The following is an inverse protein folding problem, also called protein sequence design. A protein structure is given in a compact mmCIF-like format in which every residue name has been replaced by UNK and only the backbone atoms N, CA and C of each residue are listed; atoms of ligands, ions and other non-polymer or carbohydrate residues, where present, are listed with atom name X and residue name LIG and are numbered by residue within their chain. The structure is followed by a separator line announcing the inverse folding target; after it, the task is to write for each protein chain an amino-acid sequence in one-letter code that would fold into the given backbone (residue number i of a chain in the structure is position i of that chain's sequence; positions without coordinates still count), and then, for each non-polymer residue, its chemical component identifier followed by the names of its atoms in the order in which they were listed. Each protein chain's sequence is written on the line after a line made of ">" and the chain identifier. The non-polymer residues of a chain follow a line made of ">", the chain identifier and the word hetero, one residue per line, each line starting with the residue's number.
data_IF_467658426983
#
_entry.id   IF_467658426983
#
_cell.length_a   1.000
_cell.length_b   1.000
_cell.length_c   1.000
_cell.angle_alpha   90.00
_cell.angle_beta   90.00
_cell.angle_gamma   90.00
#
_symmetry.space_group_name_H-M   'P 1'
#
loop_
_entity.id
_entity.type
_entity.pdbx_description
1 polymer ?
#
# COMPACT_ATOMS: atom_id res chain seq x y z
N UNK A 1 42.26 -7.16 -13.06
CA UNK A 1 41.58 -8.06 -13.28
C UNK A 1 40.63 -8.38 -12.37
N UNK A 2 39.20 -8.35 -12.57
CA UNK A 2 38.11 -8.46 -11.91
C UNK A 2 38.00 -10.13 -11.34
N UNK A 3 38.23 -10.69 -10.05
CA UNK A 3 37.73 -12.12 -9.87
C UNK A 3 36.72 -12.55 -9.68
N UNK A 4 35.99 -13.24 -10.64
CA UNK A 4 34.58 -14.05 -10.18
C UNK A 4 34.41 -14.97 -9.13
N UNK A 5 33.92 -14.70 -8.05
CA UNK A 5 33.36 -15.85 -7.60
C UNK A 5 32.20 -16.54 -7.89
N UNK A 6 31.63 -17.46 -6.99
CA UNK A 6 30.61 -18.74 -7.30
C UNK A 6 29.25 -17.48 -7.77
N UNK A 7 28.86 -18.20 -9.31
CA UNK A 7 27.73 -17.50 -10.06
C UNK A 7 26.74 -17.32 -9.72
N UNK A 8 26.66 -15.79 -9.66
CA UNK A 8 25.60 -14.54 -9.03
C UNK A 8 26.18 -13.71 -7.48
N UNK A 9 27.16 -14.34 -7.29
CA UNK A 9 28.02 -13.58 -6.20
C UNK A 9 28.29 -12.10 -5.96
N UNK A 10 29.05 -12.08 -7.31
CA UNK A 10 29.94 -10.66 -7.51
C UNK A 10 30.95 -10.68 -7.80
N UNK A 11 31.93 -9.89 -8.34
CA UNK A 11 33.02 -9.20 -8.92
C UNK A 11 34.03 -8.68 -7.73
N UNK A 12 35.14 -8.72 -7.08
CA UNK A 12 36.29 -8.08 -6.43
C UNK A 12 37.35 -8.09 -7.34
N UNK A 13 37.76 -6.79 -7.52
CA UNK A 13 39.04 -6.05 -8.00
C UNK A 13 39.64 -4.85 -7.21
N UNK A 14 40.82 -4.38 -7.66
CA UNK A 14 41.37 -3.20 -7.22
C UNK A 14 41.31 -1.85 -8.79
N UNK A 15 40.94 -0.56 -7.81
CA UNK A 15 41.21 0.30 -9.10
C UNK A 15 42.38 0.74 -9.15
N UNK A 16 43.37 -0.16 -9.25
CA UNK A 16 45.06 0.54 -9.33
C UNK A 16 45.86 0.00 -10.53
N UNK A 17 46.64 0.92 -11.49
CA UNK A 17 47.18 0.74 -12.58
C UNK A 17 48.48 -0.26 -12.38
N UNK A 18 48.70 -0.83 -10.58
CA UNK A 18 50.01 -1.15 -10.34
C UNK A 18 50.33 -2.64 -11.71
N UNK A 19 51.83 -2.89 -11.67
CA UNK A 19 51.87 -3.93 -12.75
C UNK A 19 51.84 -4.97 -11.77
N UNK A 20 51.69 -5.63 -10.45
CA UNK A 20 51.32 -6.20 -9.66
C UNK A 20 50.25 -6.49 -8.86
N UNK A 21 49.27 -6.47 -9.31
CA UNK A 21 47.75 -6.05 -8.62
C UNK A 21 47.77 -6.81 -7.31
N UNK A 22 48.18 -8.36 -7.39
CA UNK A 22 48.06 -9.00 -6.22
C UNK A 22 48.95 -8.40 -5.32
N UNK A 23 50.16 -7.74 -4.92
CA UNK A 23 50.99 -7.59 -3.95
C UNK A 23 50.66 -6.00 -3.61
N UNK A 24 50.12 -5.30 -4.16
CA UNK A 24 49.93 -3.57 -3.96
C UNK A 24 48.79 -3.82 -2.95
N UNK A 25 49.17 -2.58 -2.01
CA UNK A 25 48.33 -1.82 -0.68
C UNK A 25 47.34 -1.23 -0.92
N UNK A 26 46.31 -1.39 -1.88
CA UNK A 26 45.53 -0.18 -2.88
C UNK A 26 44.41 -1.00 -1.99
N UNK A 27 43.45 -0.71 -1.48
CA UNK A 27 42.13 -1.48 -1.33
C UNK A 27 41.64 -2.00 -2.72
N UNK A 28 40.96 -3.17 -2.42
CA UNK A 28 39.93 -3.83 -2.93
C UNK A 28 38.31 -2.96 -3.22
N UNK A 29 37.75 -3.11 -4.10
CA UNK A 29 36.33 -2.47 -4.41
C UNK A 29 35.98 -3.94 -5.26
N UNK A 30 34.56 -3.62 -4.86
CA UNK A 30 33.37 -5.06 -4.72
C UNK A 30 32.70 -4.07 -6.00
N UNK A 31 32.10 -5.63 -6.69
CA UNK A 31 30.91 -5.09 -7.80
C UNK A 31 30.28 -6.30 -7.79
N UNK A 32 28.99 -6.35 -7.12
CA UNK A 32 27.48 -6.75 -7.16
C UNK A 32 26.37 -6.32 -7.32
N UNK A 33 25.33 -7.64 -7.91
CA UNK A 33 23.88 -6.89 -7.84
C UNK A 33 23.24 -6.96 -6.35
N UNK A 34 22.49 -6.12 -5.71
CA UNK A 34 21.72 -5.45 -4.50
C UNK A 34 20.65 -6.78 -4.63
N UNK A 35 19.90 -7.03 -3.59
CA UNK A 35 18.60 -7.87 -3.52
C UNK A 35 17.45 -7.07 -4.90
N UNK A 36 17.25 -5.80 -5.17
CA UNK A 36 16.48 -5.53 -6.38
C UNK A 36 17.26 -5.59 -7.74
N UNK A 37 18.33 -6.23 -7.65
CA UNK A 37 18.68 -6.70 -9.52
C UNK A 37 19.97 -5.70 -9.78
N UNK A 38 19.60 -4.11 -8.87
CA UNK A 38 20.63 -3.10 -9.55
C UNK A 38 22.36 -3.42 -8.98
N UNK A 39 22.97 -3.19 -10.17
CA UNK A 39 24.63 -3.06 -10.13
C UNK A 39 25.00 -2.34 -8.89
N UNK A 40 25.49 -2.70 -7.84
CA UNK A 40 26.66 -1.65 -7.04
C UNK A 40 27.72 -1.38 -7.15
N UNK A 41 28.69 -0.86 -7.06
CA UNK A 41 30.02 -0.58 -6.21
C UNK A 41 30.19 -0.56 -4.97
N UNK A 42 31.18 -0.77 -4.20
CA UNK A 42 31.77 -0.47 -3.00
C UNK A 42 33.22 -0.55 -2.87
N UNK A 43 33.84 0.12 -2.16
CA UNK A 43 35.07 0.35 -2.10
C UNK A 43 35.75 0.84 -1.16
N UNK A 44 36.81 0.31 -0.58
CA UNK A 44 37.69 0.25 0.63
C UNK A 44 37.81 -0.47 1.66
N UNK A 45 37.62 -1.70 0.94
CA UNK A 45 38.27 -2.99 1.50
C UNK A 45 39.84 -3.40 1.65
N UNK A 46 40.05 -2.83 2.54
CA UNK A 46 42.06 -3.34 2.85
C UNK A 46 42.16 -5.22 2.35
N UNK A 47 41.40 -5.61 3.15
CA UNK A 47 42.00 -7.24 2.84
C UNK A 47 41.43 -7.55 1.61
N UNK A 48 41.73 -9.07 1.29
CA UNK A 48 40.93 -9.64 -0.15
C UNK A 48 39.81 -10.25 0.76
N UNK A 49 40.08 -10.86 2.24
CA UNK A 49 39.05 -11.48 2.93
C UNK A 49 37.82 -10.85 3.38
N UNK A 50 37.98 -9.55 3.44
CA UNK A 50 37.04 -8.44 3.89
C UNK A 50 35.93 -8.16 2.79
N UNK A 51 36.48 -7.90 1.32
CA UNK A 51 35.88 -8.03 0.35
C UNK A 51 35.08 -9.47 0.18
N UNK A 52 35.61 -10.41 0.73
CA UNK A 52 34.76 -11.88 0.08
C UNK A 52 33.45 -11.94 0.75
N UNK A 53 34.01 -11.57 2.59
CA UNK A 53 33.03 -11.86 3.45
C UNK A 53 31.70 -10.66 3.21
N UNK A 54 32.15 -9.52 2.49
CA UNK A 54 30.78 -8.82 2.41
C UNK A 54 30.43 -9.26 0.80
N UNK A 55 30.93 -9.62 0.08
CA UNK A 55 30.06 -10.25 -0.94
C UNK A 55 29.14 -11.51 -0.41
N UNK A 56 29.97 -12.48 0.56
CA UNK A 56 29.44 -14.14 1.01
C UNK A 56 27.80 -13.31 2.22
N UNK A 57 28.22 -12.01 2.85
CA UNK A 57 27.04 -11.29 3.47
C UNK A 57 25.80 -10.75 2.11
N UNK A 58 26.75 -10.26 1.35
CA UNK A 58 25.52 -9.86 0.38
C UNK A 58 24.71 -11.31 -0.12
N UNK A 59 25.31 -11.70 -0.80
CA UNK A 59 25.02 -13.61 -0.88
C UNK A 59 24.00 -14.15 -0.73
N UNK A 60 24.14 -13.99 0.99
CA UNK A 60 23.00 -14.53 2.00
C UNK A 60 22.23 -13.30 2.17
N UNK A 61 22.12 -12.04 1.93
CA UNK A 61 20.89 -11.57 2.61
C UNK A 61 20.10 -11.61 1.16
N UNK A 62 20.29 -11.33 -0.34
CA UNK A 62 19.71 -11.57 -1.26
C UNK A 62 19.31 -13.28 -1.57
N UNK A 63 19.82 -14.42 -0.64
CA UNK A 63 18.96 -15.09 -1.14
C UNK A 63 18.50 -15.38 0.33
N UNK A 64 18.10 -14.97 1.57
CA UNK A 64 17.16 -14.88 2.55
C UNK A 64 16.01 -13.98 2.31
N UNK A 65 16.38 -13.04 1.37
CA UNK A 65 15.11 -12.15 1.42
C UNK A 65 14.22 -12.25 0.61
N UNK A 66 13.62 -13.30 -0.70
CA UNK A 66 12.72 -14.09 -0.88
C UNK A 66 12.09 -14.49 0.18
N UNK A 67 12.87 -15.69 1.01
CA UNK A 67 12.60 -16.66 1.88
C UNK A 67 11.87 -15.82 3.32
N UNK A 68 12.28 -14.71 3.65
CA UNK A 68 11.92 -13.59 4.59
C UNK A 68 10.68 -13.09 4.28
N UNK A 69 10.21 -12.69 3.00
CA UNK A 69 9.24 -12.02 2.04
C UNK A 69 8.50 -12.79 1.84
N UNK A 70 8.77 -13.94 1.16
CA UNK A 70 7.18 -15.02 1.88
C UNK A 70 7.40 -15.60 3.29
N UNK A 71 8.02 -15.93 3.91
CA UNK A 71 7.44 -15.75 5.85
C UNK A 71 6.62 -14.62 5.90
N UNK A 72 7.01 -13.27 5.77
CA UNK A 72 6.32 -12.55 6.36
C UNK A 72 5.05 -12.38 5.54
N UNK A 73 4.58 -12.70 4.21
CA UNK A 73 3.75 -12.86 3.44
C UNK A 73 2.69 -13.95 4.22
N UNK A 74 3.24 -14.90 4.27
CA UNK A 74 2.69 -15.82 5.05
C UNK A 74 1.68 -15.56 6.34
N UNK A 75 3.01 -15.00 7.32
CA UNK A 75 2.05 -14.49 8.31
C UNK A 75 1.12 -13.34 8.40
N UNK A 76 0.86 -12.58 7.32
CA UNK A 76 -0.07 -11.87 6.99
C UNK A 76 -1.27 -12.28 7.06
N UNK A 77 -0.99 -13.54 5.84
CA UNK A 77 -2.19 -14.48 5.54
C UNK A 77 -2.73 -15.07 6.07
N UNK A 78 -2.31 -15.22 7.26
CA UNK A 78 -2.70 -16.23 8.50
C UNK A 78 -3.26 -15.65 9.44
N UNK A 79 -3.35 -14.05 9.83
CA UNK A 79 -3.43 -13.38 10.96
C UNK A 79 -5.04 -13.41 10.39
N UNK A 80 -5.88 -13.23 11.64
CA UNK A 80 -7.51 -12.82 11.49
C UNK A 80 -7.66 -11.68 10.94
N UNK A 81 -8.44 -11.15 10.70
CA UNK A 81 -8.77 -9.91 9.88
C UNK A 81 -8.80 -8.52 10.56
N UNK A 82 -9.91 -8.68 11.63
CA UNK A 82 -9.96 -7.83 12.68
C UNK A 82 -9.04 -7.24 13.28
N UNK A 83 -7.42 -8.25 13.65
CA UNK A 83 -6.74 -8.02 14.49
C UNK A 83 -5.74 -7.04 13.06
N UNK A 84 -5.94 -8.13 12.24
CA UNK A 84 -5.26 -7.00 10.63
C UNK A 84 -5.53 -5.74 10.61
N UNK A 85 -6.55 -5.56 10.44
CA UNK A 85 -7.66 -4.06 10.13
C UNK A 85 -7.37 -3.32 11.22
N UNK A 86 -7.36 -3.46 12.60
CA UNK A 86 -6.76 -2.56 13.86
C UNK A 86 -5.52 -2.57 12.94
N UNK A 87 -4.50 -3.06 13.01
CA UNK A 87 -3.18 -2.78 12.79
C UNK A 87 -2.97 -1.82 11.73
N UNK A 88 -3.90 -2.14 10.45
CA UNK A 88 -4.08 -1.61 9.39
C UNK A 88 -4.11 0.00 9.57
N UNK A 89 -4.94 0.53 10.86
CA UNK A 89 -5.69 1.56 11.07
C UNK A 89 -4.83 2.32 11.51
N UNK A 90 -3.97 1.56 12.82
CA UNK A 90 -3.00 2.49 13.34
C UNK A 90 -1.67 2.89 12.08
N UNK A 91 -1.03 2.48 11.64
CA UNK A 91 -0.24 2.07 10.46
C UNK A 91 -0.82 4.00 9.27
N UNK A 92 -2.37 3.82 9.15
CA UNK A 92 -2.68 5.52 8.48
C UNK A 92 -2.27 6.48 8.95
N UNK A 93 -0.91 7.16 8.83
CA UNK A 93 -0.48 7.98 10.04
C UNK A 93 -1.10 9.54 9.39
N UNK A 94 -1.37 9.44 8.08
CA UNK A 94 -2.18 10.73 7.43
C UNK A 94 -3.43 10.97 7.90
N UNK A 95 -4.17 9.96 8.17
CA UNK A 95 -5.45 10.39 8.85
C UNK A 95 -5.92 11.10 10.19
N UNK A 96 -6.48 11.99 9.90
CA UNK A 96 -6.84 12.91 11.79
C UNK A 96 -7.64 12.40 12.33
N UNK A 97 -7.87 12.45 13.55
CA UNK A 97 -8.12 11.66 14.80
C UNK A 97 -10.20 11.64 14.52
N UNK A 98 -10.44 12.48 13.70
CA UNK A 98 -12.02 12.35 12.90
C UNK A 98 -12.00 11.40 12.08
N UNK A 99 -11.25 10.90 11.10
CA UNK A 99 -10.97 10.21 10.34
C UNK A 99 -10.94 8.75 10.87
N UNK A 100 -9.96 8.57 11.59
CA UNK A 100 -9.67 7.34 12.20
C UNK A 100 -11.01 7.39 12.82
N UNK A 101 -11.83 7.87 13.84
CA UNK A 101 -13.15 7.58 14.16
C UNK A 101 -13.86 6.53 13.41
N UNK A 102 -14.21 7.54 12.30
CA UNK A 102 -15.55 7.06 11.11
C UNK A 102 -15.05 6.02 10.76
N UNK A 103 -13.97 5.29 10.49
CA UNK A 103 -13.49 4.10 10.25
C UNK A 103 -13.30 3.18 10.96
N UNK A 104 -13.14 3.98 12.10
CA UNK A 104 -13.39 2.56 13.35
C UNK A 104 -14.87 2.08 13.69
N UNK A 105 -15.59 3.38 13.75
CA UNK A 105 -16.98 3.48 13.69
C UNK A 105 -17.57 2.53 12.68
N UNK A 106 -17.11 2.26 11.54
CA UNK A 106 -17.55 1.23 9.98
C UNK A 106 -16.93 0.39 10.88
N UNK A 107 -15.83 -0.12 10.86
CA UNK A 107 -15.20 -1.20 11.49
C UNK A 107 -16.24 -2.15 12.31
N UNK A 108 -16.62 -1.65 13.02
CA UNK A 108 -17.11 -1.90 14.52
C UNK A 108 -18.27 -2.46 14.07
N UNK A 109 -19.46 -1.78 13.30
CA UNK A 109 -21.00 -1.44 12.66
C UNK A 109 -21.37 -2.85 12.06
N UNK A 110 -20.08 -2.43 10.57
CA UNK A 110 -20.95 -3.22 9.23
C UNK A 110 -19.63 -4.31 8.90
N UNK A 111 -18.27 -4.29 9.02
CA UNK A 111 -17.54 -5.14 8.71
C UNK A 111 -17.32 -6.23 9.86
N UNK A 112 -16.83 -6.03 11.05
CA UNK A 112 -16.56 -7.11 11.71
C UNK A 112 -17.37 -8.13 12.50
N UNK A 113 -18.97 -7.59 12.73
CA UNK A 113 -19.85 -8.56 12.46
C UNK A 113 -19.97 -9.83 11.81
N UNK A 114 -19.51 -9.45 10.58
CA UNK A 114 -19.48 -10.47 9.53
C UNK A 114 -18.04 -11.59 9.16
N UNK A 115 -17.02 -10.38 9.86
CA UNK A 115 -15.81 -10.47 8.62
C UNK A 115 -14.53 -11.06 10.08
N UNK A 116 -14.88 -10.10 10.96
CA UNK A 116 -13.37 -10.21 12.32
C UNK A 116 -12.82 -11.45 12.33
N UNK A 117 -13.21 -12.66 12.19
CA UNK A 117 -13.12 -13.91 12.93
C UNK A 117 -12.23 -14.36 11.57
N UNK A 118 -12.25 -14.17 10.33
CA UNK A 118 -11.92 -14.51 8.80
C UNK A 118 -10.57 -14.38 8.88
N UNK A 119 -9.70 -15.40 8.24
CA UNK A 119 -8.43 -15.46 7.74
C UNK A 119 -8.05 -13.51 6.73
N UNK A 120 -7.27 -13.51 6.56
CA UNK A 120 -6.94 -12.64 5.59
C UNK A 120 -6.55 -13.45 4.04
N UNK A 121 -5.73 -14.43 4.09
CA UNK A 121 -5.49 -15.14 2.99
C UNK A 121 -6.50 -16.00 2.02
N UNK A 122 -8.21 -16.04 3.03
CA UNK A 122 -8.95 -16.46 2.93
C UNK A 122 -10.34 -15.68 1.97
N UNK A 123 -9.61 -14.53 1.98
CA UNK A 123 -10.75 -13.43 1.03
C UNK A 123 -10.73 -13.79 -0.46
N UNK A 124 -11.74 -14.19 -0.98
CA UNK A 124 -11.90 -14.25 -2.77
C UNK A 124 -13.05 -13.38 -2.52
N UNK A 125 -13.43 -13.40 -3.94
CA UNK A 125 -14.37 -12.50 -4.74
C UNK A 125 -16.16 -12.58 -4.08
N UNK A 126 -15.91 -14.01 -4.10
CA UNK A 126 -17.43 -14.51 -3.14
C UNK A 126 -17.39 -13.92 -2.09
N UNK A 127 -16.15 -14.06 -1.40
CA UNK A 127 -16.54 -13.59 0.17
C UNK A 127 -16.84 -11.69 0.10
N UNK A 128 -15.88 -10.97 -0.85
CA UNK A 128 -16.54 -9.96 -0.63
C UNK A 128 -18.41 -9.80 -1.19
N UNK A 129 -18.54 -10.66 -2.28
CA UNK A 129 -20.37 -10.22 -2.60
C UNK A 129 -20.63 -11.10 -1.56
N UNK A 130 -20.13 -12.13 -0.65
CA UNK A 130 -21.54 -12.20 0.39
C UNK A 130 -21.20 -11.51 1.57
N UNK A 131 -20.46 -10.44 1.50
CA UNK A 131 -20.45 -9.28 2.41
C UNK A 131 -21.59 -8.55 2.43
N UNK A 132 -21.38 -8.29 1.00
CA UNK A 132 -22.54 -6.69 0.33
C UNK A 132 -23.69 -7.21 0.88
N UNK A 133 -24.06 -8.71 0.18
CA UNK A 133 -25.21 -9.53 0.91
C UNK A 133 -25.69 -9.79 1.89
N UNK A 134 -24.82 -9.53 2.71
CA UNK A 134 -25.57 -9.75 4.36
C UNK A 134 -25.29 -8.03 4.42
N UNK A 135 -25.30 -7.61 3.92
CA UNK A 135 -25.39 -5.58 4.60
C UNK A 135 -26.75 -5.36 3.82
N UNK A 136 -27.23 -5.72 2.61
CA UNK A 136 -28.59 -6.12 1.79
C UNK A 136 -29.79 -6.67 2.94
N UNK A 137 -28.95 -7.89 3.43
CA UNK A 137 -30.16 -8.34 4.18
C UNK A 137 -30.61 -8.09 5.41
N UNK A 138 -29.38 -7.15 6.13
CA UNK A 138 -29.21 -6.40 7.14
C UNK A 138 -30.53 -5.21 7.16
N UNK A 139 -30.88 -4.72 5.70
CA UNK A 139 -31.60 -3.55 5.30
C UNK A 139 -30.39 -2.24 5.63
N UNK A 140 -29.01 -2.26 5.81
CA UNK A 140 -27.98 -1.19 5.80
C UNK A 140 -28.47 -0.44 5.13
N UNK A 141 -28.71 0.97 5.29
CA UNK A 141 -28.57 2.03 4.29
C UNK A 141 -27.36 2.53 3.16
N UNK A 142 -27.99 2.83 1.90
CA UNK A 142 -26.82 2.50 0.77
C UNK A 142 -25.65 3.62 0.72
N UNK A 143 -25.33 4.56 1.71
CA UNK A 143 -24.35 5.46 2.07
C UNK A 143 -23.39 4.68 2.96
N UNK A 144 -23.91 3.57 4.65
CA UNK A 144 -23.65 3.02 5.02
C UNK A 144 -22.27 1.72 4.56
N UNK A 145 -23.60 0.90 3.28
CA UNK A 145 -23.19 0.12 2.42
C UNK A 145 -21.93 0.77 1.84
N UNK A 146 -21.48 1.74 0.96
CA UNK A 146 -20.86 2.02 0.00
C UNK A 146 -19.34 2.35 0.87
N UNK A 147 -19.80 2.72 2.47
CA UNK A 147 -18.48 3.53 3.37
C UNK A 147 -17.96 1.93 3.55
N UNK A 148 -18.92 0.86 3.95
CA UNK A 148 -18.02 -0.34 4.37
C UNK A 148 -17.24 -1.05 3.48
N UNK A 149 -17.66 -1.00 2.31
CA UNK A 149 -17.43 -1.68 0.96
C UNK A 149 -15.65 -0.52 0.64
N UNK A 150 -15.83 0.56 0.97
CA UNK A 150 -14.64 1.47 0.51
C UNK A 150 -13.67 1.25 1.39
N UNK A 151 -14.19 0.79 2.85
CA UNK A 151 -13.37 0.62 3.55
C UNK A 151 -12.75 -0.99 3.65
N UNK A 152 -13.70 -2.19 3.46
CA UNK A 152 -12.88 -3.02 3.32
C UNK A 152 -11.56 -2.62 2.40
N UNK A 153 -12.10 -2.34 0.98
CA UNK A 153 -11.56 -2.14 -0.45
C UNK A 153 -10.02 -1.97 0.51
N UNK A 154 -9.76 -1.11 1.03
CA UNK A 154 -8.49 -0.10 1.02
C UNK A 154 -8.26 -1.08 2.30
N UNK A 155 -8.42 -1.89 3.11
CA UNK A 155 -7.70 -3.06 3.84
C UNK A 155 -7.08 -4.10 3.02
N UNK A 156 -8.32 -4.55 2.30
CA UNK A 156 -7.55 -5.70 1.51
C UNK A 156 -6.85 -5.24 0.06
N UNK A 157 -6.70 -4.14 -0.33
CA UNK A 157 -5.58 -3.79 -1.22
C UNK A 157 -4.47 -3.50 -0.59
N UNK A 158 -4.40 -2.90 1.07
CA UNK A 158 -2.91 -3.14 1.23
C UNK A 158 -2.53 -4.96 1.81
N UNK A 159 -3.53 -5.68 2.46
CA UNK A 159 -2.92 -6.73 2.26
C UNK A 159 -2.50 -7.47 1.14
N UNK A 160 -3.35 -7.50 -0.13
CA UNK A 160 -2.66 -7.65 -1.27
C UNK A 160 -0.90 -7.32 -1.79
N UNK A 161 -1.16 -5.99 -1.54
CA UNK A 161 -0.02 -5.56 -1.87
C UNK A 161 1.35 -5.83 -1.01
N UNK A 162 0.80 -6.29 0.46
CA UNK A 162 1.81 -6.93 0.73
C UNK A 162 2.09 -8.71 0.95
N UNK A 163 1.12 -8.81 -0.04
CA UNK A 163 1.11 -10.63 -0.60
C UNK A 163 0.54 -11.39 0.53
N UNK A 164 0.04 -11.07 1.49
CA UNK A 164 -1.45 -11.71 2.35
C UNK A 164 -2.09 -12.56 1.76
N UNK A 165 -2.00 -11.76 0.45
CA UNK A 165 -3.82 -12.33 -0.37
C UNK A 165 -2.96 -12.40 -1.83
N UNK A 166 -3.14 -13.65 -2.63
CA UNK A 166 -2.41 -14.24 -3.61
C UNK A 166 -2.98 -13.10 -5.08
N UNK A 167 -4.61 -13.03 -5.14
CA UNK A 167 -5.22 -12.63 -5.94
C UNK A 167 -6.55 -11.81 -5.76
N UNK A 168 -6.68 -10.15 -6.23
CA UNK A 168 -7.81 -9.40 -6.00
C UNK A 168 -8.67 -9.44 -5.58
N UNK A 169 -9.00 -9.13 -4.83
CA UNK A 169 -10.36 -9.70 -4.66
C UNK A 169 -11.89 -8.61 -4.81
N UNK A 170 -11.34 -8.16 -5.49
CA UNK A 170 -12.38 -7.16 -6.07
C UNK A 170 -12.97 -7.05 -7.37
N UNK A 171 -11.96 -8.60 -8.22
CA UNK A 171 -12.02 -8.41 -9.65
C UNK A 171 -13.20 -9.01 -9.67
N UNK A 172 -14.55 -8.16 -10.52
CA UNK A 172 -15.61 -8.70 -11.14
C UNK A 172 -16.55 -8.15 -10.09
N UNK A 173 -16.60 -7.88 -8.63
CA UNK A 173 -17.28 -7.01 -7.56
C UNK A 173 -17.83 -6.09 -8.40
N UNK A 174 -19.35 -5.40 -8.12
CA UNK A 174 -20.41 -4.79 -8.08
C UNK A 174 -20.08 -3.99 -7.10
N UNK A 175 -19.92 -2.59 -6.83
CA UNK A 175 -19.84 -1.83 -6.17
C UNK A 175 -21.28 -1.45 -5.53
N UNK A 176 -22.09 -1.41 -4.16
CA UNK A 176 -22.71 -0.42 -3.95
C UNK A 176 -23.39 0.77 -4.07
N UNK A 177 -23.53 1.53 -5.15
CA UNK A 177 -23.45 2.60 -6.14
C UNK A 177 -24.20 3.58 -4.62
N UNK A 178 -24.13 4.63 -4.13
CA UNK A 178 -24.99 5.42 -3.17
C UNK A 178 -24.22 7.00 -3.69
N UNK A 179 -25.91 7.38 -4.78
CA UNK A 179 -25.36 9.33 -5.92
C UNK A 179 -26.03 9.53 -4.41
N UNK A 180 -24.91 10.47 -3.72
CA UNK A 180 -25.42 11.45 -2.85
C UNK A 180 -26.45 12.94 -3.36
N UNK A 181 -27.68 13.25 -3.40
CA UNK A 181 -28.69 14.27 -3.56
C UNK A 181 -28.31 15.36 -3.69
N UNK A 182 -26.74 15.87 -2.87
CA UNK A 182 -26.58 17.20 -3.18
C UNK A 182 -25.39 17.32 -4.29
N UNK A 183 -25.22 16.22 -5.24
CA UNK A 183 -24.22 16.32 -6.56
C UNK A 183 -25.64 16.09 -7.45
N UNK A 184 -26.69 16.22 -7.72
CA UNK A 184 -27.60 16.58 -9.01
C UNK A 184 -27.78 18.40 -8.81
N UNK A 185 -27.36 18.75 -10.01
CA UNK A 185 -27.08 20.18 -10.66
C UNK A 185 -28.84 20.55 -9.95
N UNK A 186 -29.04 21.75 -8.43
CA UNK A 186 -29.99 22.44 -8.59
C UNK A 186 -29.78 23.77 -9.76
N UNK A 187 -30.96 23.99 -10.71
CA UNK A 187 -30.37 25.09 -11.65
C UNK A 187 -29.98 26.52 -11.12
N UNK A 188 -29.11 26.90 -11.78
CA UNK A 188 -28.80 28.22 -11.11
C UNK A 188 -30.33 28.97 -11.69
N UNK A 189 -30.74 29.43 -10.37
CA UNK A 189 -31.84 30.45 -10.55
C UNK A 189 -31.00 31.93 -10.29
N UNK A 190 -31.08 32.41 -11.36
CA UNK A 190 -30.64 33.81 -11.49
C UNK A 190 -31.67 35.09 -11.15
N UNK A 191 -31.14 35.19 -9.80
CA UNK A 191 -31.53 36.40 -8.87
C UNK A 191 -31.82 37.89 -9.95
N UNK A 192 -32.93 38.12 -10.66
CA UNK A 192 -32.82 39.23 -11.32
C UNK A 192 -33.34 39.98 -10.10
N UNK A 193 -32.26 41.38 -9.96
CA UNK A 193 -32.84 41.96 -9.13
C UNK A 193 -34.03 42.90 -9.65
N UNK A 194 -34.91 43.02 -8.75
CA UNK A 194 -35.75 44.16 -9.28
C UNK A 194 -35.35 45.29 -8.65
N UNK A 195 -34.58 46.21 -9.35
CA UNK A 195 -34.45 47.71 -9.34
C UNK A 195 -36.73 48.37 -9.15
N UNK A 196 -37.04 48.50 -8.00
CA UNK A 196 -37.85 49.62 -7.51
C UNK A 196 -36.85 50.90 -6.60
N UNK A 197 -36.75 51.91 -7.71
CA UNK A 197 -35.97 53.41 -7.41
C UNK A 197 -37.35 53.97 -7.41
N UNK A 198 -37.86 54.69 -6.05
CA UNK A 198 -39.13 55.92 -6.35
C UNK A 198 -39.14 56.39 -7.10
N UNK A 199 -40.29 57.20 -7.97
CA UNK A 199 -40.79 58.08 -8.39
C UNK A 199 -40.26 59.59 -7.61
N UNK A 200 -39.80 60.09 -8.69
CA UNK A 200 -40.20 62.03 -8.15
C UNK A 200 -40.11 62.42 -9.72
N UNK A 201 -41.77 63.15 -9.84
CA UNK A 201 -41.67 64.55 -10.77
C UNK A 201 -43.28 65.10 -10.67
N UNK A 202 -43.02 65.81 -9.99
CA UNK A 202 -44.69 66.86 -9.56
C UNK A 202 -45.44 67.15 -10.83
N UNK A 203 -46.27 68.00 -11.02
CA UNK A 203 -47.43 68.94 -11.43
C UNK A 203 -48.70 68.82 -10.23
N UNK A 204 -49.30 69.52 -10.05
CA UNK A 204 -49.62 71.18 -10.26
C UNK A 204 -51.36 70.95 -10.28
N UNK A 205 -51.68 71.82 -9.53
CA UNK A 205 -52.74 72.83 -9.74
C UNK A 205 -54.00 72.84 -8.48
#
# INVERSE_FOLDING_TARGET
>A
MATPLVRGMGSFFKNCRCTRQNRCPHPYALRYRDASGRQREETGYTTQQDAMDRLTSVYHEKRHTPERQAAAQREIGRQRFGPYAASWLTRQRHYTPGSVRTVNQVLKSQIFPVLESRRVNTFTTTVVEDFIMSMEERTVGLAAQQNAFDTLKKILLDAHRRGGISTDPFVGVISPEYIPLARSASPHWTRSTLSRSTAATNCAS
#
